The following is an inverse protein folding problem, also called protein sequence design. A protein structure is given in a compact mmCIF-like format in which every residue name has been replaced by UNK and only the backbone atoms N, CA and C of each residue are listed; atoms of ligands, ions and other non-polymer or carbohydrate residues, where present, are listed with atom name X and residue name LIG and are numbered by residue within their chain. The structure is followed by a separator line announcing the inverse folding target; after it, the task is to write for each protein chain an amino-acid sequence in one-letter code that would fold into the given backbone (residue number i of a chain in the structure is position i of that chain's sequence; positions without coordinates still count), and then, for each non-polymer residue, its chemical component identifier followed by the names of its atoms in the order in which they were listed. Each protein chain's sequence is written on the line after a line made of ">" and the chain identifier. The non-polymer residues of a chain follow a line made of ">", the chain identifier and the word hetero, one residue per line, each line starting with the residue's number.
data_IF_962606719550
#
_entry.id   IF_962606719550
#
_cell.length_a   1.000
_cell.length_b   1.000
_cell.length_c   1.000
_cell.angle_alpha   90.00
_cell.angle_beta   90.00
_cell.angle_gamma   90.00
#
_symmetry.space_group_name_H-M   'P 1'
#
loop_
_entity.id
_entity.type
_entity.pdbx_description
1 polymer ?
#
# COMPACT_ATOMS: atom_id res chain seq x y z
N UNK A 1 17.85 7.73 -11.97
CA UNK A 1 18.49 7.66 -13.65
C UNK A 1 18.21 6.38 -14.28
N UNK A 2 18.00 4.90 -13.26
CA UNK A 2 17.27 4.05 -14.13
C UNK A 2 15.82 4.08 -14.51
N UNK A 3 15.59 4.80 -13.16
CA UNK A 3 13.82 4.74 -13.23
C UNK A 3 13.15 5.94 -14.22
N UNK A 4 14.12 6.82 -14.47
CA UNK A 4 13.83 7.89 -15.91
C UNK A 4 13.84 6.77 -17.13
N UNK A 5 14.88 6.35 -17.21
CA UNK A 5 15.47 5.35 -18.33
C UNK A 5 14.16 4.59 -18.72
N UNK A 6 13.54 3.99 -17.29
CA UNK A 6 12.21 3.04 -17.95
C UNK A 6 10.65 3.85 -17.90
N UNK A 7 10.91 4.75 -17.56
CA UNK A 7 9.78 5.51 -17.69
C UNK A 7 9.61 6.18 -19.08
N UNK A 8 11.01 6.39 -19.96
CA UNK A 8 11.26 7.22 -21.14
C UNK A 8 10.83 6.28 -22.38
N UNK A 9 11.28 4.37 -22.21
CA UNK A 9 11.30 3.70 -22.67
C UNK A 9 9.58 2.95 -23.00
N UNK A 10 8.83 3.21 -21.48
CA UNK A 10 7.70 2.69 -21.49
C UNK A 10 6.58 3.41 -22.54
N UNK A 11 6.62 5.27 -21.65
CA UNK A 11 6.06 5.86 -23.10
C UNK A 11 6.44 6.67 -24.40
N UNK A 12 7.52 5.58 -24.67
CA UNK A 12 7.86 5.11 -26.27
C UNK A 12 7.42 4.10 -26.56
N UNK A 13 7.02 3.16 -26.02
CA UNK A 13 6.51 1.83 -26.57
C UNK A 13 5.39 2.12 -26.64
N UNK A 14 4.39 2.67 -25.36
CA UNK A 14 2.95 3.40 -25.49
C UNK A 14 2.67 4.36 -26.47
N UNK A 15 3.52 5.23 -26.86
CA UNK A 15 3.35 5.82 -28.00
C UNK A 15 3.47 4.90 -29.38
N UNK A 16 3.87 4.09 -29.30
CA UNK A 16 4.27 3.62 -30.68
C UNK A 16 3.12 2.52 -30.91
N UNK A 17 2.42 1.79 -30.08
CA UNK A 17 1.30 0.97 -29.70
C UNK A 17 -0.02 1.85 -30.29
N UNK A 18 0.00 3.12 -29.82
CA UNK A 18 -1.47 3.78 -30.60
C UNK A 18 -0.81 3.99 -32.24
N UNK A 19 0.37 3.64 -32.80
CA UNK A 19 0.54 3.87 -33.98
C UNK A 19 0.94 2.79 -34.97
N UNK A 20 0.41 2.00 -35.55
CA UNK A 20 1.27 0.74 -36.57
C UNK A 20 1.62 1.17 -37.45
N UNK A 21 1.53 2.20 -38.02
CA UNK A 21 3.08 3.06 -39.31
C UNK A 21 3.98 3.29 -38.49
N UNK A 22 3.77 3.90 -37.17
CA UNK A 22 5.62 3.92 -36.77
C UNK A 22 6.08 2.62 -36.20
N UNK A 23 5.09 1.54 -35.69
CA UNK A 23 5.91 0.71 -34.98
C UNK A 23 6.47 0.14 -36.36
N UNK A 24 5.60 -0.14 -37.25
CA UNK A 24 6.41 -1.04 -38.77
C UNK A 24 7.35 -0.42 -39.38
N UNK A 25 7.96 1.04 -39.10
CA UNK A 25 8.63 1.92 -39.44
C UNK A 25 10.20 1.81 -38.20
N UNK A 26 10.06 0.67 -37.09
CA UNK A 26 10.67 0.66 -36.42
C UNK A 26 11.34 -0.91 -36.77
N UNK A 27 10.61 -1.72 -37.28
CA UNK A 27 10.85 -3.07 -37.50
C UNK A 27 9.80 -3.43 -38.20
N UNK A 28 9.83 -4.18 -39.89
CA UNK A 28 8.94 -4.46 -40.66
C UNK A 28 8.30 -5.61 -41.16
N UNK A 29 8.49 -6.56 -39.31
CA UNK A 29 7.57 -7.73 -39.05
C UNK A 29 6.69 -7.55 -38.37
N UNK A 30 6.62 -6.18 -37.88
CA UNK A 30 5.77 -5.79 -36.92
C UNK A 30 4.19 -5.55 -37.11
N UNK A 31 3.61 -5.95 -38.14
CA UNK A 31 2.44 -6.12 -38.45
C UNK A 31 1.84 -7.63 -38.60
N UNK A 32 2.84 -8.67 -38.74
CA UNK A 32 2.28 -10.35 -38.23
C UNK A 32 1.67 -10.14 -37.15
N UNK A 33 0.60 -10.82 -37.42
CA UNK A 33 -0.20 -11.60 -35.98
C UNK A 33 0.45 -12.22 -35.43
N UNK A 34 1.27 -12.65 -35.35
CA UNK A 34 2.32 -13.75 -35.01
C UNK A 34 3.58 -13.16 -34.07
N UNK A 35 3.40 -11.84 -34.02
CA UNK A 35 4.83 -11.16 -33.61
C UNK A 35 4.56 -10.49 -32.38
N UNK A 36 5.25 -10.72 -31.24
CA UNK A 36 5.05 -10.51 -30.02
C UNK A 36 6.34 -9.62 -29.97
N UNK A 37 6.36 -8.35 -29.53
CA UNK A 37 7.39 -7.55 -28.51
C UNK A 37 6.48 -6.46 -27.86
N UNK A 38 7.19 -5.36 -26.97
CA UNK A 38 7.01 -5.13 -25.84
C UNK A 38 6.20 -4.25 -26.49
N UNK A 39 5.81 -3.54 -27.74
CA UNK A 39 4.42 -2.55 -27.94
C UNK A 39 3.34 -3.37 -28.38
N UNK A 40 3.35 -4.68 -28.80
CA UNK A 40 2.03 -5.20 -29.45
C UNK A 40 1.47 -5.94 -27.51
N UNK A 41 2.44 -6.00 -26.39
CA UNK A 41 1.99 -6.34 -25.37
C UNK A 41 0.85 -5.03 -24.31
N UNK A 42 1.68 -4.06 -24.93
CA UNK A 42 1.11 -2.52 -24.20
C UNK A 42 0.02 -2.54 -25.02
N UNK A 43 -0.36 -3.09 -26.57
CA UNK A 43 -1.31 -2.11 -27.06
C UNK A 43 -2.83 -3.68 -26.51
N UNK A 44 -2.01 -4.89 -26.44
CA UNK A 44 -2.90 -5.82 -26.08
C UNK A 44 -3.70 -5.75 -24.39
N UNK A 45 -2.49 -5.16 -23.63
CA UNK A 45 -2.60 -5.19 -22.26
C UNK A 45 -2.26 -6.80 -21.49
N UNK A 46 -1.51 -7.33 -22.41
CA UNK A 46 -1.20 -8.73 -21.99
C UNK A 46 0.20 -8.70 -21.09
N UNK A 47 0.00 -8.56 -20.15
CA UNK A 47 0.84 -8.65 -19.12
C UNK A 47 0.61 -9.33 -18.12
N UNK A 48 2.09 -10.22 -17.85
CA UNK A 48 2.64 -11.24 -17.11
C UNK A 48 2.57 -9.89 -15.09
N UNK A 49 1.09 -10.39 -15.05
CA UNK A 49 1.23 -9.11 -13.31
C UNK A 49 2.08 -10.25 -12.78
N UNK A 50 2.75 -9.60 -12.11
CA UNK A 50 4.18 -10.12 -10.71
C UNK A 50 2.34 -10.39 -9.62
N UNK A 51 2.22 -11.51 -9.12
CA UNK A 51 1.34 -11.34 -8.23
C UNK A 51 2.03 -9.80 -7.21
N UNK A 52 1.13 -9.42 -6.14
CA UNK A 52 1.16 -8.10 -5.67
C UNK A 52 2.06 -8.52 -4.41
N UNK A 53 3.25 -7.70 -4.09
CA UNK A 53 3.67 -7.86 -3.04
C UNK A 53 2.76 -7.83 -1.71
N UNK A 54 2.84 -8.19 -0.72
CA UNK A 54 2.00 -8.03 0.84
C UNK A 54 2.28 -6.66 0.97
N UNK A 55 1.48 -5.57 0.95
CA UNK A 55 1.72 -4.24 1.99
C UNK A 55 1.74 -3.91 2.86
N UNK A 56 1.05 -5.11 3.40
CA UNK A 56 1.26 -5.51 5.34
C UNK A 56 1.49 -7.22 5.14
N UNK A 57 3.09 -7.15 5.95
CA UNK A 57 3.18 -8.18 6.72
C UNK A 57 2.40 -8.67 8.74
N UNK A 58 2.13 -10.04 8.76
CA UNK A 58 1.23 -9.54 9.88
C UNK A 58 3.05 -9.21 10.87
N UNK A 59 3.00 -8.47 11.71
CA UNK A 59 4.06 -8.14 12.72
C UNK A 59 4.61 -9.80 13.39
N UNK A 60 5.74 -10.01 13.56
CA UNK A 60 5.91 -11.28 14.21
C UNK A 60 5.96 -11.16 15.43
N UNK A 61 4.98 -12.00 16.03
CA UNK A 61 5.46 -11.57 17.52
C UNK A 61 6.50 -12.08 18.36
N UNK A 62 6.89 -10.84 18.16
CA UNK A 62 8.16 -11.55 18.95
C UNK A 62 8.33 -10.70 20.86
N UNK A 63 8.97 -11.99 21.46
CA UNK A 63 8.36 -12.66 22.82
C UNK A 63 9.61 -11.61 23.20
N UNK A 64 8.90 -10.50 23.58
CA UNK A 64 10.07 -9.08 23.84
C UNK A 64 9.65 -9.00 24.99
N UNK A 65 9.51 -9.80 25.91
CA UNK A 65 8.62 -9.60 27.66
C UNK A 65 10.35 -8.52 28.02
N UNK A 66 10.37 -7.13 27.81
CA UNK A 66 10.74 -6.91 29.04
C UNK A 66 10.78 -7.01 30.51
N UNK A 67 11.40 -7.24 31.11
CA UNK A 67 10.94 -7.10 32.68
C UNK A 67 10.78 -5.86 32.93
N UNK A 68 9.42 -5.99 33.31
CA UNK A 68 8.38 -5.04 33.77
C UNK A 68 8.82 -4.55 35.28
N UNK A 69 9.45 -3.58 35.45
CA UNK A 69 9.29 -3.39 36.94
C UNK A 69 8.75 -3.35 37.76
N UNK A 70 8.70 -4.01 38.82
CA UNK A 70 7.18 -4.25 40.34
C UNK A 70 7.30 -2.82 40.44
N UNK A 71 6.33 -2.58 39.70
CA UNK A 71 5.51 -1.06 40.93
C UNK A 71 5.28 -1.07 42.10
N UNK A 72 5.85 -0.52 42.64
CA UNK A 72 5.04 -0.49 44.17
C UNK A 72 4.05 0.23 44.01
N UNK A 73 2.58 -0.44 44.69
CA UNK A 73 1.52 0.30 44.48
C UNK A 73 1.42 0.91 45.96
N UNK A 74 1.60 2.53 45.83
CA UNK A 74 1.30 3.27 46.95
C UNK A 74 0.04 3.77 46.93
N UNK A 75 -0.70 3.47 48.18
CA UNK A 75 -2.36 4.30 48.64
C UNK A 75 -2.07 5.73 48.44
N UNK A 76 -2.34 6.07 47.44
CA UNK A 76 -2.68 7.90 47.30
C UNK A 76 -3.56 7.86 47.74
N UNK A 77 -4.22 8.81 48.99
CA UNK A 77 -5.60 8.93 49.96
C UNK A 77 -6.24 9.58 48.43
N UNK A 78 -7.98 9.23 48.26
CA UNK A 78 -8.57 9.24 47.40
C UNK A 78 -8.92 10.77 47.61
N UNK A 79 -8.42 11.62 45.95
CA UNK A 79 -9.02 12.83 46.28
C UNK A 79 -11.01 12.84 46.15
N UNK A 80 -11.10 12.19 45.35
CA UNK A 80 -12.84 11.88 45.26
C UNK A 80 -13.51 12.10 46.61
N UNK A 81 -13.16 12.19 47.55
CA UNK A 81 -13.93 11.91 49.09
C UNK A 81 -13.72 13.32 49.30
N UNK A 82 -13.12 14.43 48.63
CA UNK A 82 -13.38 15.55 49.13
C UNK A 82 -14.11 16.85 48.13
N UNK A 83 -14.08 15.89 46.90
CA UNK A 83 -14.74 16.75 45.35
C UNK A 83 -16.36 16.34 45.74
N UNK A 84 -17.09 16.33 46.73
CA UNK A 84 -18.87 15.94 46.63
C UNK A 84 -19.56 16.66 45.43
N UNK A 85 -19.18 16.70 44.21
CA UNK A 85 -19.17 17.47 42.91
C UNK A 85 -20.35 16.62 42.01
N UNK A 86 -20.38 15.47 42.36
CA UNK A 86 -21.30 14.85 41.85
C UNK A 86 -22.20 14.01 42.35
N UNK A 87 -22.93 14.29 43.62
CA UNK A 87 -23.38 12.85 44.64
C UNK A 87 -24.72 12.95 43.94
N UNK A 88 -25.55 13.63 43.25
CA UNK A 88 -27.06 14.15 42.88
C UNK A 88 -27.48 12.80 41.70
N UNK A 89 -27.46 11.80 41.95
CA UNK A 89 -28.21 11.14 41.36
C UNK A 89 -29.77 11.75 40.76
N UNK A 90 -29.63 11.44 39.11
CA UNK A 90 -31.12 12.30 38.63
C UNK A 90 -32.38 11.49 39.65
N UNK A 91 -33.08 12.74 39.96
CA UNK A 91 -34.75 12.29 40.48
C UNK A 91 -35.02 11.72 39.73
N UNK A 92 -35.69 10.63 41.06
CA UNK A 92 -36.83 9.50 40.02
C UNK A 92 -37.91 10.05 39.93
N UNK A 93 -38.36 9.09 38.26
CA UNK A 93 -39.24 10.12 37.61
C UNK A 93 -40.41 9.60 38.30
N UNK A 94 -41.52 10.62 38.25
CA UNK A 94 -42.79 10.53 38.84
C UNK A 94 -43.48 10.08 37.84
#
# INVERSE_FOLDING_TARGET
>A
VVATFLCLAFLWTLALSASPQLHQRVHRDANRTDHVCAITMVASGNYDHSPAAPLVSVPALVDQFSPVPALTPHWVESPFLLARIFEHAPPALV
#
